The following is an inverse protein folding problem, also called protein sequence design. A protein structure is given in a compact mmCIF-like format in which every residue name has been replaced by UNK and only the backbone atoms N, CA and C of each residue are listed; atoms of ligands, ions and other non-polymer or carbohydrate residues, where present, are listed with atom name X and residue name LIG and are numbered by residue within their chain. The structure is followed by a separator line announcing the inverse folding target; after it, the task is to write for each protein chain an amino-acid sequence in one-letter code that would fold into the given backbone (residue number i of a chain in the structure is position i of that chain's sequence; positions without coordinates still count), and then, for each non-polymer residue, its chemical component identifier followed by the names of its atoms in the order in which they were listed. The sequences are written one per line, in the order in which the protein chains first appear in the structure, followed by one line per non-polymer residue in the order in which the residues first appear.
data_IF_892874971477
#
_entry.id   IF_892874971477
#
_cell.length_a   1.000
_cell.length_b   1.000
_cell.length_c   1.000
_cell.angle_alpha   90.00
_cell.angle_beta   90.00
_cell.angle_gamma   90.00
#
_symmetry.space_group_name_H-M   'P 1'
#
loop_
_entity.id
_entity.type
_entity.pdbx_description
1 polymer ?
#
# COMPACT_ATOMS: atom_id res chain seq x y z
N UNK A 1 1.80 26.76 6.22
CA UNK A 1 1.94 26.02 5.73
C UNK A 1 1.12 24.72 5.23
N UNK A 2 0.14 23.89 5.07
CA UNK A 2 -0.76 23.37 4.93
C UNK A 2 -0.35 21.99 4.32
N UNK A 3 -0.17 20.96 5.87
CA UNK A 3 0.31 19.71 5.05
C UNK A 3 -1.09 18.81 4.51
N UNK A 4 -0.65 17.50 3.68
CA UNK A 4 -1.28 17.07 3.50
C UNK A 4 -1.30 15.40 3.82
N UNK A 5 -2.64 14.55 3.90
CA UNK A 5 -1.77 13.57 3.89
C UNK A 5 -2.00 12.64 2.75
N UNK A 6 -0.88 11.45 2.34
CA UNK A 6 -0.74 10.66 1.32
C UNK A 6 -0.83 9.13 1.87
N UNK A 7 -1.22 7.82 1.19
CA UNK A 7 -1.22 6.65 1.22
C UNK A 7 -0.53 6.35 0.19
N UNK A 8 0.75 5.80 0.56
CA UNK A 8 1.76 5.02 -0.47
C UNK A 8 1.38 3.31 0.11
N UNK A 9 0.52 2.94 -1.73
CA UNK A 9 -0.11 1.33 -0.59
C UNK A 9 0.85 0.43 -2.07
N UNK A 10 1.14 -0.66 -1.80
CA UNK A 10 2.29 -1.87 -2.16
C UNK A 10 1.45 -3.23 -1.40
N UNK A 11 1.15 -4.16 -2.86
CA UNK A 11 0.38 -4.99 -2.63
C UNK A 11 0.85 -6.22 -3.87
N UNK A 12 1.78 -7.37 -2.82
CA UNK A 12 2.11 -8.97 -3.53
C UNK A 12 0.63 -9.33 -4.29
N UNK A 13 0.32 -10.42 -4.80
CA UNK A 13 -0.70 -10.87 -5.87
C UNK A 13 -0.09 -12.33 -6.31
N UNK A 14 -0.55 -13.43 -6.79
CA UNK A 14 -0.51 -14.59 -7.32
C UNK A 14 -0.01 -14.57 -8.66
N UNK A 15 -0.20 -13.10 -9.24
CA UNK A 15 -0.30 -13.13 -11.07
C UNK A 15 -0.69 -11.57 -11.31
N UNK A 16 -0.96 -11.65 -12.50
CA UNK A 16 -1.29 -10.26 -12.73
C UNK A 16 -2.27 -9.89 -13.42
N UNK A 17 -3.20 -11.08 -13.56
CA UNK A 17 -4.38 -11.17 -14.01
C UNK A 17 -5.46 -10.55 -12.80
N UNK A 18 -5.85 -9.48 -13.10
CA UNK A 18 -7.34 -9.24 -12.11
C UNK A 18 -8.57 -9.75 -11.58
N UNK A 19 -8.98 -10.63 -12.87
CA UNK A 19 -9.59 -11.64 -13.08
C UNK A 19 -9.70 -13.14 -12.29
N UNK A 20 -8.54 -13.64 -12.43
CA UNK A 20 -7.81 -14.88 -11.79
C UNK A 20 -7.17 -14.79 -10.75
N UNK A 21 -6.46 -13.55 -10.43
CA UNK A 21 -5.27 -13.32 -9.18
C UNK A 21 -5.91 -12.71 -7.89
N UNK A 22 -4.95 -13.04 -6.53
CA UNK A 22 -5.52 -13.00 -5.70
C UNK A 22 -4.36 -11.66 -5.10
N UNK A 23 -4.46 -10.72 -4.15
CA UNK A 23 -3.74 -10.18 -3.36
C UNK A 23 -3.74 -11.02 -2.26
N UNK A 24 -2.36 -11.34 -1.98
CA UNK A 24 -1.53 -12.11 -0.56
C UNK A 24 -1.34 -11.23 0.17
N UNK A 25 -0.65 -10.14 -0.05
CA UNK A 25 -0.23 -9.01 0.82
C UNK A 25 -0.90 -7.27 0.34
N UNK A 26 -0.73 -6.86 1.67
CA UNK A 26 -1.53 -5.54 1.68
C UNK A 26 -0.80 -4.46 2.32
N UNK A 27 0.21 -3.76 1.79
CA UNK A 27 0.79 -3.04 2.78
C UNK A 27 0.43 -1.57 2.79
N UNK A 28 0.55 -0.88 3.21
CA UNK A 28 0.50 0.84 3.33
C UNK A 28 0.95 1.36 4.54
N UNK A 29 1.63 2.83 3.41
CA UNK A 29 1.78 4.06 4.93
C UNK A 29 1.16 5.54 4.76
N UNK A 30 0.66 5.47 5.46
CA UNK A 30 0.12 7.17 5.55
C UNK A 30 1.02 8.47 6.02
N UNK A 31 1.30 8.97 5.40
CA UNK A 31 2.09 10.07 5.59
C UNK A 31 1.59 11.76 5.34
N UNK A 32 2.57 12.16 6.35
CA UNK A 32 2.30 13.91 5.96
C UNK A 32 3.19 14.51 4.66
N UNK A 33 2.97 15.33 3.65
CA UNK A 33 3.59 16.03 3.06
C UNK A 33 3.31 16.85 2.55
N UNK A 34 3.88 17.97 1.93
CA UNK A 34 3.98 19.46 1.45
C UNK A 34 3.43 18.96 -0.13
N UNK A 35 1.89 19.34 -0.48
CA UNK A 35 1.49 19.19 -2.16
C UNK A 35 2.32 20.20 -2.66
N UNK A 36 2.63 21.87 -2.40
CA UNK A 36 3.25 22.89 -2.93
C UNK A 36 5.25 21.87 -3.38
N UNK A 37 5.70 21.78 -2.58
CA UNK A 37 7.03 21.00 -2.19
C UNK A 37 7.26 19.40 -2.74
N UNK A 38 6.45 18.62 -2.61
CA UNK A 38 6.33 17.37 -2.72
C UNK A 38 7.14 16.69 -1.34
N UNK A 39 7.76 17.80 -0.27
CA UNK A 39 8.32 17.15 0.45
C UNK A 39 8.04 16.62 1.83
N UNK A 40 8.07 15.03 2.12
CA UNK A 40 7.69 14.32 2.77
C UNK A 40 7.70 14.75 5.09
N UNK A 41 7.32 14.69 5.38
CA UNK A 41 7.43 14.92 6.70
C UNK A 41 7.45 14.27 7.46
N UNK A 42 6.54 13.42 7.97
CA UNK A 42 6.37 12.40 8.89
C UNK A 42 5.35 11.36 8.14
N UNK A 43 5.57 10.20 8.87
CA UNK A 43 4.71 8.90 8.97
C UNK A 43 3.60 8.92 9.82
N UNK A 44 2.46 8.81 9.61
CA UNK A 44 1.15 8.96 10.78
C UNK A 44 1.00 7.47 10.95
N UNK A 45 0.84 6.76 9.84
CA UNK A 45 0.77 5.15 10.23
C UNK A 45 1.07 4.09 9.66
N UNK A 46 1.76 2.64 9.66
CA UNK A 46 1.29 2.20 8.68
C UNK A 46 1.12 0.79 9.28
N UNK A 47 1.12 -0.34 8.09
CA UNK A 47 0.15 -1.35 8.16
C UNK A 47 0.61 -2.61 7.12
N UNK A 48 0.93 -3.86 7.53
CA UNK A 48 0.94 -4.91 6.45
C UNK A 48 0.45 -6.27 7.10
N UNK A 49 -0.71 -6.51 6.02
CA UNK A 49 -1.36 -8.37 6.43
C UNK A 49 -0.81 -9.12 5.35
N UNK A 50 -1.09 -10.26 5.47
CA UNK A 50 -1.58 -11.12 4.96
C UNK A 50 -2.31 -11.88 4.34
N UNK A 51 -3.13 -12.44 3.27
CA UNK A 51 -3.89 -12.97 2.95
C UNK A 51 -3.72 -14.04 2.10
N UNK A 52 -4.82 -15.52 2.83
CA UNK A 52 -4.71 -16.64 1.97
C UNK A 52 -5.49 -16.69 0.67
N UNK A 53 -4.90 -16.83 -0.35
CA UNK A 53 -5.39 -16.87 -1.22
C UNK A 53 -6.42 -18.40 -1.67
N UNK A 54 -6.46 -19.48 -0.69
CA UNK A 54 -7.16 -20.43 -0.39
C UNK A 54 -6.70 -21.43 -1.63
N UNK A 55 -5.35 -21.17 -2.32
CA UNK A 55 -5.19 -22.28 -3.29
C UNK A 55 -3.43 -22.08 -3.37
N UNK A 56 -2.99 -23.39 -3.59
CA UNK A 56 -0.99 -23.57 -3.37
C UNK A 56 -0.64 -21.95 -4.15
N UNK A 57 0.20 -21.57 -4.10
CA UNK A 57 1.37 -20.70 -4.90
C UNK A 57 2.07 -21.35 -5.23
N UNK A 58 2.50 -21.32 -6.71
CA UNK A 58 3.69 -21.69 -7.31
C UNK A 58 4.93 -21.64 -7.18
#
# INVERSE_FOLDING_TARGET
MRLRRLAVIDSETTGLDAEQDKVIELGYVIASFDPLTGQVYRVESRHSSFEDPGFPLP
#
